data_IF_682801563395
#
_entry.id   IF_682801563395
#
_cell.length_a   1.000
_cell.length_b   1.000
_cell.length_c   1.000
_cell.angle_alpha   90.00
_cell.angle_beta   90.00
_cell.angle_gamma   90.00
#
_symmetry.space_group_name_H-M   'P 1'
#
loop_
_entity.id
_entity.type
_entity.pdbx_description
1 polymer ?
#
# COMPACT_ATOMS: atom_id res chain seq x y z
N UNK A 1 -5.55 -9.02 -2.88
CA UNK A 1 -6.61 -8.54 -1.82
C UNK A 1 -6.09 -7.82 -0.86
N UNK A 2 -4.58 -7.88 -0.32
CA UNK A 2 -3.81 -7.27 0.40
C UNK A 2 -2.42 -7.39 -0.06
N UNK A 3 -1.96 -5.53 0.50
CA UNK A 3 -0.33 -5.52 -0.30
C UNK A 3 0.59 -6.54 0.94
N UNK A 4 2.11 -7.03 0.36
CA UNK A 4 2.18 -7.91 0.82
C UNK A 4 2.88 -7.19 2.41
N UNK A 5 3.20 -5.96 2.57
CA UNK A 5 3.60 -4.99 3.48
C UNK A 5 2.40 -4.89 4.81
N UNK A 6 1.50 -5.33 4.56
CA UNK A 6 0.27 -5.56 5.55
C UNK A 6 0.32 -7.20 6.12
N UNK A 7 0.92 -8.18 5.32
CA UNK A 7 1.35 -9.06 5.78
C UNK A 7 2.75 -9.72 6.87
N UNK A 8 3.54 -8.59 6.51
CA UNK A 8 5.09 -8.17 6.94
C UNK A 8 4.42 -7.52 8.51
N UNK A 9 4.09 -6.66 8.44
CA UNK A 9 3.32 -6.25 9.62
C UNK A 9 2.30 -6.99 10.78
N UNK A 10 1.47 -7.59 10.13
CA UNK A 10 0.78 -8.84 10.50
C UNK A 10 1.49 -9.65 11.58
N UNK A 11 2.47 -10.47 10.59
CA UNK A 11 3.91 -11.18 11.38
C UNK A 11 4.51 -10.83 12.57
N UNK A 12 4.92 -9.42 11.87
CA UNK A 12 6.12 -8.90 13.27
C UNK A 12 4.63 -8.45 14.28
N UNK A 13 4.05 -8.68 14.43
CA UNK A 13 2.88 -8.80 15.51
C UNK A 13 2.18 -9.50 16.31
N UNK A 14 2.65 -10.83 15.14
CA UNK A 14 1.77 -12.38 15.82
C UNK A 14 0.37 -12.22 15.75
N UNK A 15 -0.46 -11.34 15.32
CA UNK A 15 -1.68 -11.27 14.58
C UNK A 15 -2.06 -11.24 13.60
N UNK A 16 -3.53 -12.87 13.84
CA UNK A 16 -3.84 -12.73 11.86
C UNK A 16 -4.58 -11.58 11.29
N UNK A 17 -4.23 -12.07 9.97
CA UNK A 17 -5.00 -11.47 9.19
C UNK A 17 -6.35 -12.13 8.38
N UNK A 18 -7.14 -11.09 8.10
CA UNK A 18 -8.75 -11.46 7.60
C UNK A 18 -8.71 -12.44 6.70
N UNK A 19 -9.98 -13.06 7.30
CA UNK A 19 -10.41 -14.36 6.32
C UNK A 19 -9.80 -14.15 5.06
N UNK A 20 -9.59 -15.20 3.81
CA UNK A 20 -9.47 -14.84 2.33
C UNK A 20 -8.59 -13.87 1.73
N UNK A 21 -7.66 -13.55 2.72
CA UNK A 21 -6.29 -12.70 2.50
C UNK A 21 -5.62 -13.49 1.51
N UNK A 22 -4.95 -15.03 1.95
CA UNK A 22 -3.93 -16.02 1.84
C UNK A 22 -4.27 -16.96 2.08
N UNK A 23 -3.55 -18.31 1.18
CA UNK A 23 -3.88 -19.52 1.40
C UNK A 23 -2.31 -20.14 1.86
N UNK A 24 -2.05 -21.27 2.63
CA UNK A 24 -0.61 -21.71 2.71
C UNK A 24 -0.82 -22.54 1.71
N UNK A 25 0.98 -23.04 1.88
CA UNK A 25 1.51 -23.77 0.83
C UNK A 25 0.50 -24.91 0.02
N UNK A 26 -0.27 -25.25 0.45
CA UNK A 26 -1.42 -26.71 0.14
C UNK A 26 -2.51 -25.89 -0.55
N UNK A 27 -2.22 -24.45 -0.16
CA UNK A 27 -3.54 -23.77 -1.20
C UNK A 27 -5.28 -23.88 -0.21
N UNK A 28 -4.82 -23.96 0.90
CA UNK A 28 -6.07 -24.33 1.93
C UNK A 28 -5.53 -22.88 2.48
N UNK A 29 -7.26 -22.25 2.69
CA UNK A 29 -7.16 -20.38 2.98
C UNK A 29 -6.85 -20.99 4.58
N UNK A 30 -6.06 -19.46 5.09
CA UNK A 30 -4.97 -19.56 6.27
C UNK A 30 -5.54 -17.77 6.94
N UNK A 31 -5.61 -18.27 8.16
CA UNK A 31 -5.42 -16.46 8.78
C UNK A 31 -4.26 -16.08 9.15
N UNK A 32 -2.85 -17.24 9.43
CA UNK A 32 -2.05 -16.94 9.59
C UNK A 32 -0.76 -16.35 8.77
N UNK A 33 -0.38 -15.20 9.28
CA UNK A 33 0.37 -14.60 8.24
C UNK A 33 2.11 -15.36 7.80
N UNK A 34 1.96 -16.54 9.24
CA UNK A 34 3.26 -17.56 8.81
C UNK A 34 3.82 -18.13 7.87
N UNK A 35 2.21 -18.37 7.35
CA UNK A 35 1.87 -19.28 6.45
C UNK A 35 2.21 -18.97 4.92
N UNK A 36 1.82 -17.95 4.94
CA UNK A 36 2.15 -17.11 3.73
C UNK A 36 3.75 -16.71 3.36
N UNK A 37 4.66 -16.82 4.20
CA UNK A 37 6.18 -17.05 3.83
C UNK A 37 6.58 -18.09 4.04
N UNK A 38 5.69 -19.52 4.31
CA UNK A 38 6.12 -21.16 4.03
C UNK A 38 5.74 -21.26 3.04
N UNK A 39 5.78 -20.26 2.16
CA UNK A 39 5.26 -21.25 0.46
C UNK A 39 3.84 -20.63 0.39
N UNK A 40 3.08 -20.28 0.91
CA UNK A 40 1.83 -19.55 0.68
C UNK A 40 1.49 -18.79 -0.62
N UNK A 41 0.60 -17.99 -0.76
CA UNK A 41 0.27 -17.57 -1.99
C UNK A 41 -0.97 -16.20 -1.12
N UNK A 42 -1.02 -14.90 -2.13
CA UNK A 42 -2.24 -14.07 -1.62
C UNK A 42 -3.19 -14.16 -2.54
N UNK A 43 -4.56 -14.24 -2.00
CA UNK A 43 -5.32 -14.48 -3.34
C UNK A 43 -5.76 -13.11 -3.63
N UNK A 44 -6.63 -13.69 -4.94
CA UNK A 44 -6.79 -12.10 -5.58
C UNK A 44 -8.13 -12.38 -5.06
N UNK A 45 -8.39 -10.69 -5.41
CA UNK A 45 -9.51 -9.70 -4.76
C UNK A 45 -10.64 -10.31 -5.61
N UNK A 46 -12.16 -10.37 -5.69
CA UNK A 46 -13.21 -10.95 -6.64
C UNK A 46 -13.20 -11.84 -7.15
N UNK A 47 -12.37 -13.14 -7.11
CA UNK A 47 -12.02 -14.58 -7.37
C UNK A 47 -11.71 -14.38 -8.82
N UNK A 48 -12.21 -14.91 -9.89
CA UNK A 48 -11.98 -15.02 -11.27
C UNK A 48 -11.85 -13.40 -11.42
N UNK A 49 -12.52 -12.55 -11.04
CA UNK A 49 -12.13 -11.10 -11.95
C UNK A 49 -11.14 -10.28 -11.47
N UNK A 50 -10.75 -10.62 -10.27
CA UNK A 50 -9.16 -10.27 -10.10
C UNK A 50 -8.45 -10.86 -10.29
N UNK A 51 -8.52 -12.15 -10.53
CA UNK A 51 -7.69 -12.83 -11.40
C UNK A 51 -7.19 -12.36 -12.89
N UNK A 52 -8.44 -12.00 -13.56
CA UNK A 52 -8.08 -11.52 -14.99
C UNK A 52 -7.45 -10.11 -14.43
N UNK A 53 -7.81 -9.42 -14.03
CA UNK A 53 -7.22 -8.49 -13.78
C UNK A 53 -5.55 -8.15 -13.51
N UNK A 54 -5.42 -9.58 -12.76
CA UNK A 54 -3.83 -9.73 -12.01
C UNK A 54 -3.24 -9.87 -13.54
N UNK A 55 -3.67 -11.09 -14.31
CA UNK A 55 -3.61 -11.13 -15.79
C UNK A 55 -2.96 -10.18 -16.45
N UNK A 56 -3.94 -9.59 -16.92
CA UNK A 56 -4.01 -8.12 -17.43
C UNK A 56 -3.03 -7.05 -17.27
N UNK A 57 -2.40 -6.71 -16.09
CA UNK A 57 -1.56 -6.37 -15.29
C UNK A 57 -0.41 -6.77 -15.54
N UNK A 58 0.29 -8.24 -15.66
CA UNK A 58 1.33 -8.78 -16.12
C UNK A 58 1.28 -8.63 -17.20
N UNK A 59 0.79 -8.58 -17.93
CA UNK A 59 0.52 -8.49 -19.81
C UNK A 59 0.85 -6.92 -20.19
N UNK A 60 0.42 -5.67 -19.36
CA UNK A 60 0.46 -4.80 -19.69
C UNK A 60 1.98 -4.78 -19.26
N UNK A 61 2.44 -4.90 -18.40
CA UNK A 61 3.80 -4.97 -17.66
C UNK A 61 4.87 -5.54 -18.23
N UNK A 62 4.90 -6.81 -19.36
CA UNK A 62 5.54 -7.23 -20.86
C UNK A 62 5.77 -5.88 -21.29
N UNK A 63 4.65 -5.30 -22.12
CA UNK A 63 5.28 -4.61 -22.88
C UNK A 63 6.85 -3.41 -22.28
N UNK A 64 7.36 -3.56 -21.40
CA UNK A 64 8.60 -3.32 -21.07
C UNK A 64 10.09 -4.31 -22.32
N UNK A 65 8.69 -5.22 -22.83
CA UNK A 65 10.30 -5.41 -23.26
C UNK A 65 11.32 -7.02 -22.66
N UNK A 66 10.94 -7.54 -21.82
CA UNK A 66 11.69 -8.28 -21.02
C UNK A 66 10.63 -9.98 -20.58
N UNK A 67 11.18 -10.51 -21.68
CA UNK A 67 10.45 -11.84 -20.98
C UNK A 67 10.83 -12.95 -20.73
N UNK A 68 11.82 -13.08 -20.24
CA UNK A 68 12.82 -13.85 -19.46
C UNK A 68 12.93 -13.83 -18.05
N UNK A 69 13.58 -15.21 -17.44
CA UNK A 69 13.55 -15.40 -15.99
C UNK A 69 14.32 -14.72 -15.72
N UNK A 70 14.33 -14.16 -14.01
CA UNK A 70 15.22 -13.21 -13.59
C UNK A 70 14.59 -12.01 -13.20
N UNK A 71 13.33 -11.20 -13.75
CA UNK A 71 13.00 -10.55 -12.75
C UNK A 71 12.16 -10.33 -11.50
N UNK A 72 13.11 -10.40 -10.56
CA UNK A 72 12.18 -10.27 -9.00
C UNK A 72 11.17 -9.95 -8.46
N UNK A 73 11.09 -8.67 -9.11
CA UNK A 73 10.31 -7.52 -9.00
C UNK A 73 8.94 -6.94 -9.82
N UNK A 74 9.07 -8.13 -10.96
CA UNK A 74 7.82 -7.86 -12.23
C UNK A 74 8.14 -6.55 -12.83
N UNK A 75 7.24 -6.20 -13.44
CA UNK A 75 7.48 -4.89 -14.25
C UNK A 75 6.13 -4.01 -14.00
N UNK A 76 6.32 -2.69 -13.85
CA UNK A 76 5.07 -1.51 -14.05
C UNK A 76 5.18 -0.99 -15.37
N UNK A 77 3.71 -0.79 -15.72
CA UNK A 77 2.96 -0.29 -16.54
C UNK A 77 2.33 1.17 -16.08
N UNK A 78 3.27 2.13 -17.01
CA UNK A 78 2.71 3.24 -16.22
C UNK A 78 2.22 4.39 -18.04
N UNK A 79 0.81 4.67 -17.52
CA UNK A 79 -0.13 5.32 -18.46
C UNK A 79 -0.19 6.96 -17.83
N UNK A 80 0.39 7.95 -18.39
CA UNK A 80 -0.20 9.46 -18.32
C UNK A 80 -0.75 9.98 -19.55
N UNK A 81 -2.08 11.06 -19.11
CA UNK A 81 -2.94 10.92 -20.01
C UNK A 81 -3.35 12.24 -19.13
N UNK A 82 -2.83 13.58 -20.77
CA UNK A 82 -3.03 14.80 -20.59
C UNK A 82 -4.24 14.99 -20.58
N UNK A 83 -4.71 15.45 -19.69
CA UNK A 83 -6.35 15.89 -19.95
C UNK A 83 -6.60 16.75 -20.96
N UNK A 84 -5.89 17.93 -21.07
CA UNK A 84 -6.25 19.30 -21.79
C UNK A 84 -6.21 18.98 -22.99
N UNK A 85 -5.55 17.40 -23.87
CA UNK A 85 -5.91 17.10 -25.20
C UNK A 85 -7.68 16.22 -25.17
N UNK A 86 -8.40 16.26 -24.02
CA UNK A 86 -9.61 15.67 -24.07
C UNK A 86 -10.72 16.65 -23.81
N UNK A 87 -10.45 17.79 -22.46
CA UNK A 87 -11.16 18.70 -22.00
C UNK A 87 -10.73 19.34 -21.12
N UNK A 88 -11.64 20.53 -20.97
CA UNK A 88 -11.44 21.63 -20.29
C UNK A 88 -10.57 21.16 -18.49
N UNK A 89 -9.29 21.65 -18.59
CA UNK A 89 -9.06 21.16 -17.08
C UNK A 89 -9.83 21.48 -15.88
N UNK A 90 -9.92 22.74 -15.77
CA UNK A 90 -11.00 23.43 -14.69
C UNK A 90 -12.23 22.46 -14.64
N UNK A 91 -13.16 23.02 -15.66
CA UNK A 91 -14.17 22.08 -15.47
C UNK A 91 -14.22 20.21 -14.90
N UNK A 92 -12.65 19.60 -15.41
CA UNK A 92 -12.89 18.01 -15.00
C UNK A 92 -12.24 18.34 -13.63
N UNK A 93 -11.69 19.08 -13.20
CA UNK A 93 -11.19 18.77 -11.43
C UNK A 93 -12.45 19.55 -10.64
N UNK A 94 -13.13 20.22 -11.40
CA UNK A 94 -15.04 20.56 -10.75
C UNK A 94 -15.44 19.28 -10.65
N UNK A 95 -15.32 18.46 -11.56
CA UNK A 95 -16.68 17.61 -12.18
C UNK A 95 -16.15 16.39 -11.52
N UNK A 96 -14.71 16.17 -10.82
CA UNK A 96 -13.99 14.90 -10.45
C UNK A 96 -14.55 15.62 -8.65
N UNK A 97 -14.28 16.57 -8.48
CA UNK A 97 -14.67 17.39 -6.48
C UNK A 97 -15.81 17.05 -6.57
N UNK A 98 -17.14 17.65 -7.73
CA UNK A 98 -18.31 17.30 -7.13
C UNK A 98 -18.74 15.87 -6.92
N UNK A 99 -17.88 14.69 -8.00
CA UNK A 99 -18.30 13.28 -8.00
C UNK A 99 -17.90 12.91 -6.58
N UNK A 100 -16.50 13.31 -5.85
CA UNK A 100 -16.27 12.55 -4.99
C UNK A 100 -16.28 12.84 -3.69
N UNK A 101 -17.48 14.50 -3.53
CA UNK A 101 -17.68 14.81 -2.41
C UNK A 101 -19.64 14.38 -2.40
N UNK A 102 -20.29 13.71 -3.73
CA UNK A 102 -21.12 12.85 -3.79
C UNK A 102 -21.35 11.43 -3.35
N UNK A 103 -19.84 10.90 -3.47
CA UNK A 103 -19.68 9.34 -2.64
C UNK A 103 -19.46 9.44 -1.29
N UNK A 104 -19.17 10.36 -1.25
CA UNK A 104 -18.76 10.60 0.67
C UNK A 104 -20.15 11.42 1.35
N UNK A 105 -21.02 11.34 0.64
CA UNK A 105 -22.41 11.75 1.14
C UNK A 105 -23.57 10.44 1.26
N UNK A 106 -22.68 9.49 0.82
CA UNK A 106 -23.18 8.33 1.20
C UNK A 106 -23.18 7.52 1.95
N UNK A 107 -24.61 6.99 2.28
CA UNK A 107 -24.57 6.58 3.61
C UNK A 107 -23.60 5.23 4.13
N UNK A 108 -22.73 5.55 5.72
CA UNK A 108 -22.05 3.96 5.39
C UNK A 108 -22.46 3.04 5.64
N UNK A 109 -21.97 1.78 5.06
CA UNK A 109 -22.30 0.36 5.59
C UNK A 109 -22.49 0.11 7.21
N UNK A 110 -23.39 -1.10 7.66
CA UNK A 110 -22.78 -0.96 9.06
C UNK A 110 -21.31 -1.53 9.24
N UNK A 111 -21.38 -0.95 10.55
CA UNK A 111 -19.94 -1.29 10.95
C UNK A 111 -18.52 0.16 10.42
N UNK A 112 -19.38 0.95 9.77
CA UNK A 112 -18.03 1.89 8.98
C UNK A 112 -19.03 3.14 9.05
N UNK A 113 -17.63 3.67 9.54
CA UNK A 113 -18.16 5.25 10.30
C UNK A 113 -18.17 6.00 9.30
N UNK A 114 -17.38 6.00 8.23
CA UNK A 114 -17.34 7.25 7.27
C UNK A 114 -17.29 6.54 5.70
N UNK A 115 -17.71 6.91 4.88
CA UNK A 115 -17.18 6.83 3.49
C UNK A 115 -16.16 7.61 3.10
N UNK A 116 -14.96 6.40 2.77
CA UNK A 116 -13.29 7.58 2.32
C UNK A 116 -13.07 6.91 0.71
N UNK A 117 -12.62 8.40 0.26
CA UNK A 117 -12.08 7.92 -1.14
C UNK A 117 -10.64 7.79 -0.61
N UNK A 118 -9.80 7.11 -2.14
CA UNK A 118 -8.31 6.25 -1.95
C UNK A 118 -7.93 7.84 -1.41
N UNK A 119 -6.81 7.31 -0.98
CA UNK A 119 -5.87 8.93 -0.12
C UNK A 119 -5.97 9.11 0.96
N UNK A 120 -7.24 9.34 1.50
CA UNK A 120 -7.76 10.18 2.51
C UNK A 120 -6.97 9.40 4.00
N UNK A 121 -7.30 8.54 3.71
CA UNK A 121 -6.44 7.79 4.85
C UNK A 121 -5.08 7.95 5.21
N UNK A 122 -4.12 7.88 4.17
CA UNK A 122 -2.61 8.19 3.80
C UNK A 122 -2.77 9.55 4.28
N UNK A 123 -3.63 10.61 3.66
CA UNK A 123 -3.21 11.67 3.75
C UNK A 123 -3.32 12.20 5.53
N UNK A 124 -4.25 11.96 6.30
CA UNK A 124 -4.60 12.02 7.67
C UNK A 124 -3.23 11.26 8.41
N UNK A 125 -2.87 10.83 8.05
CA UNK A 125 -2.03 9.43 8.75
C UNK A 125 -0.83 10.45 8.65
N UNK A 126 -0.64 11.39 7.34
CA UNK A 126 0.50 11.94 7.44
C UNK A 126 0.51 13.28 8.30
N UNK A 127 -0.45 13.73 7.99
CA UNK A 127 -0.61 14.89 9.02
C UNK A 127 -0.44 14.85 10.11
N UNK A 128 -1.20 13.82 10.91
CA UNK A 128 -0.68 12.96 12.29
C UNK A 128 0.66 12.81 12.47
N UNK A 129 1.74 12.19 11.72
CA UNK A 129 2.71 11.86 11.98
C UNK A 129 3.78 12.76 11.86
N UNK A 130 3.53 13.62 10.84
CA UNK A 130 4.09 15.20 10.77
C UNK A 130 4.12 15.66 12.02
N UNK A 131 2.98 16.07 12.86
CA UNK A 131 2.68 16.66 14.06
C UNK A 131 3.26 15.80 14.86
N UNK A 132 3.63 14.60 14.93
CA UNK A 132 3.11 13.69 16.60
C UNK A 132 4.85 12.83 16.14
N UNK A 133 5.21 12.60 14.96
CA UNK A 133 6.40 11.85 15.32
C UNK A 133 5.41 10.41 14.17
N UNK A 134 6.65 9.31 14.26
CA UNK A 134 6.46 7.78 13.54
C UNK A 134 6.57 7.01 14.83
N UNK A 135 5.52 6.70 15.08
CA UNK A 135 5.85 5.37 16.15
C UNK A 135 6.73 4.13 16.00
N UNK A 136 7.36 4.02 15.94
CA UNK A 136 8.69 2.39 15.28
C UNK A 136 8.12 1.65 16.48
N UNK A 137 7.80 0.11 15.95
CA UNK A 137 7.91 -0.71 16.92
C UNK A 137 9.31 -1.02 17.75
N UNK A 138 9.88 -1.66 19.04
CA UNK A 138 10.57 -2.06 19.35
C UNK A 138 11.18 -3.05 18.53
N UNK A 139 10.96 -4.19 18.39
CA UNK A 139 11.48 -4.90 17.50
C UNK A 139 12.23 -4.33 15.78
N UNK A 140 11.56 -3.43 15.52
CA UNK A 140 11.86 -2.41 14.32
C UNK A 140 13.20 -1.65 14.82
N UNK A 141 12.90 -1.05 16.18
CA UNK A 141 14.15 -0.09 16.63
C UNK A 141 15.00 -1.28 17.11
N UNK A 142 15.09 -2.11 17.72
CA UNK A 142 16.28 -3.41 17.84
C UNK A 142 17.28 -3.41 16.41
N UNK A 143 16.30 -3.85 15.55
CA UNK A 143 16.75 -4.85 14.33
C UNK A 143 17.61 -2.91 13.51
N UNK A 144 17.51 -1.88 14.12
CA UNK A 144 17.52 -0.68 13.25
C UNK A 144 18.94 -0.41 14.04
N UNK A 145 19.04 -0.28 15.26
CA UNK A 145 20.18 -0.55 16.24
C UNK A 145 20.96 -1.66 15.75
N UNK A 146 20.67 -3.17 15.70
CA UNK A 146 21.73 -3.89 15.16
C UNK A 146 22.26 -3.33 13.79
N UNK A 147 21.51 -2.80 12.73
CA UNK A 147 22.19 -2.18 11.96
C UNK A 147 23.34 -1.26 11.57
N UNK A 148 22.86 -0.34 12.25
CA UNK A 148 23.57 0.90 12.94
C UNK A 148 24.64 0.52 13.18
N UNK A 149 25.25 -0.26 14.39
CA UNK A 149 26.38 -0.98 15.42
C UNK A 149 26.95 -1.65 13.82
N UNK A 150 26.57 -2.27 12.59
CA UNK A 150 27.26 -2.85 11.98
C UNK A 150 27.82 -2.14 11.00
N UNK A 151 26.91 -1.09 10.79
CA UNK A 151 27.54 0.12 9.79
C UNK A 151 28.01 1.18 10.35
N UNK A 152 28.88 1.17 11.55
CA UNK A 152 29.25 2.33 12.19
C UNK A 152 28.31 3.80 12.11
N UNK A 153 26.87 3.15 11.85
CA UNK A 153 25.86 4.68 11.56
C UNK A 153 26.06 5.19 12.87
N UNK A 154 26.21 6.79 13.59
CA UNK A 154 25.31 7.10 14.66
C UNK A 154 23.84 7.06 14.53
N UNK A 155 23.35 6.59 15.27
CA UNK A 155 21.70 6.57 15.66
C UNK A 155 21.35 7.55 16.29
N UNK A 156 21.05 8.84 15.98
CA UNK A 156 20.90 10.27 16.71
C UNK A 156 20.06 10.78 16.62
N UNK A 157 18.91 10.76 17.61
CA UNK A 157 17.65 11.16 17.99
C UNK A 157 16.91 12.31 17.22
N UNK A 158 18.09 13.13 16.15
CA UNK A 158 17.87 14.33 15.59
C UNK A 158 16.34 14.58 15.27
N UNK A 159 15.92 15.02 15.51
CA UNK A 159 14.35 15.39 15.85
C UNK A 159 15.03 16.47 13.89
N UNK A 160 14.01 15.96 12.90
CA UNK A 160 14.17 16.53 11.93
C UNK A 160 13.62 17.97 12.11
N UNK A 161 14.18 19.43 11.44
CA UNK A 161 14.11 20.84 12.30
C UNK A 161 12.89 21.30 11.37
N UNK A 162 12.03 21.65 12.03
CA UNK A 162 10.67 22.39 11.17
C UNK A 162 11.24 22.91 10.12
N UNK A 163 12.47 23.64 9.62
CA UNK A 163 12.78 23.74 8.17
C UNK A 163 12.95 22.48 7.10
N UNK A 164 13.18 21.99 7.66
CA UNK A 164 13.32 20.38 6.65
C UNK A 164 12.15 19.70 6.10
N UNK A 165 10.72 20.22 6.98
CA UNK A 165 9.88 19.86 6.79
C UNK A 165 8.44 20.15 5.91
N UNK A 166 9.38 21.74 5.38
CA UNK A 166 8.92 22.12 3.98
C UNK A 166 8.95 21.35 2.53
N UNK A 167 10.21 20.81 2.66
CA UNK A 167 10.03 19.89 1.44
C UNK A 167 9.37 18.81 1.08
N UNK A 168 8.19 18.25 2.16
CA UNK A 168 7.72 17.45 2.13
C UNK A 168 6.09 17.56 1.75
N UNK A 169 5.99 19.10 1.35
CA UNK A 169 4.12 19.10 1.60
C UNK A 169 3.68 19.43 0.07
#
# INVERSE_FOLDING_TARGET
VVAEGKLQVARSKNVAVPENYIVDKNNVPTTDPHEFYDGGYLRTFGGHKGYAFSLAACLMGQLAGNFGEGCPFGYAFMQVININAFTDLTGYQGGIRAFLDNIKQSEPADGVDEVQVPGEFEHRNRIHRLKHGIEIPDTINEQLSEWADKFNVATDDSIIEEEDRAYYI
#
